data_IF_524170001079
#
_entry.id   IF_524170001079
#
_cell.length_a   1.000
_cell.length_b   1.000
_cell.length_c   1.000
_cell.angle_alpha   90.00
_cell.angle_beta   90.00
_cell.angle_gamma   90.00
#
_symmetry.space_group_name_H-M   'P 1'
#
loop_
_entity.id
_entity.type
_entity.pdbx_description
1 polymer ?
#
# COMPACT_ATOMS: atom_id res chain seq x y z
N UNK A 1 -6.57 -19.30 32.00
CA UNK A 1 -5.46 -19.17 31.61
C UNK A 1 -4.11 -20.09 32.70
N UNK A 2 -3.23 -20.12 32.06
CA UNK A 2 -2.38 -21.07 33.81
C UNK A 2 -1.90 -20.14 34.31
N UNK A 3 -1.96 -18.81 34.62
CA UNK A 3 -2.17 -17.37 35.51
C UNK A 3 -3.26 -17.29 35.90
N UNK A 4 -4.25 -17.69 35.66
CA UNK A 4 -5.75 -17.31 35.99
C UNK A 4 -6.27 -16.08 35.60
N UNK A 5 -5.98 -16.09 34.48
CA UNK A 5 -6.50 -14.94 33.41
C UNK A 5 -7.62 -14.96 32.83
N UNK A 6 -9.06 -14.47 33.05
CA UNK A 6 -10.26 -14.41 32.46
C UNK A 6 -10.77 -13.90 31.27
N UNK A 7 -10.73 -11.81 31.37
CA UNK A 7 -10.91 -11.65 30.73
C UNK A 7 -9.87 -11.62 30.12
N UNK A 8 -9.72 -11.57 28.24
CA UNK A 8 -8.62 -11.66 27.74
C UNK A 8 -8.96 -10.79 26.42
N UNK A 9 -8.25 -9.75 25.89
CA UNK A 9 -8.28 -9.09 24.75
C UNK A 9 -7.00 -9.30 24.08
N UNK A 10 -7.30 -9.70 22.68
CA UNK A 10 -6.22 -9.97 21.81
C UNK A 10 -6.01 -8.44 20.73
N UNK A 11 -4.89 -7.82 20.60
CA UNK A 11 -4.86 -7.02 19.50
C UNK A 11 -4.00 -8.04 18.78
N UNK A 12 -4.18 -7.54 17.56
CA UNK A 12 -4.10 -8.00 16.12
C UNK A 12 -3.79 -7.38 15.13
N UNK A 13 -2.60 -7.51 14.09
CA UNK A 13 -2.43 -6.84 12.81
C UNK A 13 -2.85 -7.31 11.91
N UNK A 14 -4.03 -7.74 11.51
CA UNK A 14 -4.61 -8.84 10.61
C UNK A 14 -6.45 -8.22 10.55
N UNK A 15 -7.20 -8.25 9.88
CA UNK A 15 -8.60 -8.07 9.48
C UNK A 15 -9.15 -8.78 8.85
N UNK A 16 -10.18 -7.63 8.52
CA UNK A 16 -11.75 -8.11 7.59
C UNK A 16 -12.39 -6.66 7.05
N UNK A 17 -13.39 -7.41 6.61
CA UNK A 17 -14.42 -6.17 5.92
C UNK A 17 -15.82 -6.89 6.22
N UNK A 18 -16.73 -5.95 7.02
CA UNK A 18 -18.02 -5.92 7.36
C UNK A 18 -18.99 -5.36 5.99
N UNK A 19 -19.66 -6.15 5.72
CA UNK A 19 -21.24 -5.35 5.23
C UNK A 19 -22.33 -4.86 6.41
N UNK A 20 -22.04 -3.95 6.58
CA UNK A 20 -22.89 -3.20 7.67
C UNK A 20 -24.35 -3.69 7.30
N UNK A 21 -24.88 -4.15 6.56
CA UNK A 21 -26.38 -4.56 5.59
C UNK A 21 -26.75 -6.03 5.97
N UNK A 22 -25.98 -6.65 6.26
CA UNK A 22 -26.14 -8.02 5.99
C UNK A 22 -25.36 -8.48 7.94
N UNK A 23 -24.69 -7.77 8.22
CA UNK A 23 -23.45 -7.87 9.11
C UNK A 23 -22.39 -9.17 9.18
N UNK A 24 -22.41 -9.87 7.85
CA UNK A 24 -21.59 -10.65 7.25
C UNK A 24 -19.81 -9.93 7.24
N UNK A 25 -19.22 -10.45 8.20
CA UNK A 25 -17.72 -10.27 8.07
C UNK A 25 -16.87 -11.41 6.96
N UNK A 26 -15.89 -11.18 6.21
CA UNK A 26 -15.19 -11.32 5.32
C UNK A 26 -13.90 -11.18 5.65
N UNK A 27 -12.89 -12.05 5.32
CA UNK A 27 -11.45 -11.74 5.46
C UNK A 27 -10.64 -12.88 6.53
N UNK A 28 -9.14 -13.07 6.49
CA UNK A 28 -8.62 -13.57 7.33
C UNK A 28 -9.14 -13.57 8.70
N UNK A 29 -9.60 -12.43 9.03
CA UNK A 29 -9.88 -12.11 10.63
C UNK A 29 -11.02 -13.37 11.37
N UNK A 30 -11.74 -13.43 10.38
CA UNK A 30 -13.24 -15.09 10.68
C UNK A 30 -12.25 -15.93 11.09
N UNK A 31 -11.40 -16.34 10.41
CA UNK A 31 -11.25 -17.53 10.43
C UNK A 31 -9.93 -18.02 12.01
N UNK A 32 -9.26 -16.66 12.33
CA UNK A 32 -8.46 -16.16 13.41
C UNK A 32 -9.47 -16.01 14.82
N UNK A 33 -10.82 -15.40 14.28
CA UNK A 33 -11.72 -15.59 15.14
C UNK A 33 -12.13 -16.91 15.98
N UNK A 34 -12.76 -17.63 14.85
CA UNK A 34 -12.81 -19.46 14.97
C UNK A 34 -11.86 -20.60 15.49
N UNK A 35 -10.33 -19.80 15.12
CA UNK A 35 -9.47 -20.79 15.41
C UNK A 35 -8.74 -20.09 16.77
N UNK A 36 -8.87 -18.99 17.67
CA UNK A 36 -8.44 -19.18 18.54
C UNK A 36 -8.82 -19.22 19.91
N UNK A 37 -8.14 -19.48 21.29
CA UNK A 37 -8.75 -19.89 22.10
C UNK A 37 -10.42 -19.48 22.49
N UNK A 38 -10.96 -19.79 22.82
CA UNK A 38 -12.30 -19.26 23.60
C UNK A 38 -12.03 -19.01 24.44
N UNK A 39 -11.05 -18.74 25.32
CA UNK A 39 -11.05 -17.75 26.17
C UNK A 39 -11.09 -16.16 25.69
N UNK A 40 -10.67 -16.22 24.55
CA UNK A 40 -10.76 -14.97 23.92
C UNK A 40 -11.65 -13.97 23.80
N UNK A 41 -11.83 -13.30 24.74
CA UNK A 41 -13.64 -12.17 24.65
C UNK A 41 -13.45 -11.41 23.02
N UNK A 42 -12.20 -10.48 23.11
CA UNK A 42 -12.29 -9.31 22.30
C UNK A 42 -11.36 -9.35 21.32
N UNK A 43 -11.32 -9.24 20.17
CA UNK A 43 -10.23 -8.26 18.99
C UNK A 43 -10.12 -7.93 18.57
N UNK A 44 -9.13 -6.65 18.74
CA UNK A 44 -8.94 -5.39 18.13
C UNK A 44 -8.35 -5.94 16.66
N UNK A 45 -8.40 -5.76 16.04
CA UNK A 45 -8.12 -6.00 14.79
C UNK A 45 -7.64 -4.85 13.93
N UNK A 46 -6.55 -5.17 12.42
CA UNK A 46 -6.61 -3.80 11.90
C UNK A 46 -5.83 -4.45 10.55
N UNK A 47 -5.00 -3.93 9.66
CA UNK A 47 -4.19 -4.05 8.28
C UNK A 47 -5.27 -4.03 7.28
N UNK A 48 -6.70 -4.00 6.94
CA UNK A 48 -7.87 -3.91 5.95
C UNK A 48 -7.61 -2.61 6.03
N UNK A 49 -7.84 -1.74 7.03
CA UNK A 49 -8.12 -0.12 6.81
C UNK A 49 -9.87 -0.03 6.64
N UNK A 50 -10.41 -1.08 7.05
CA UNK A 50 -11.98 -1.20 7.13
C UNK A 50 -12.81 -1.21 8.38
N UNK A 51 -14.11 -0.98 8.26
CA UNK A 51 -14.78 -1.37 9.05
C UNK A 51 -15.20 -2.59 9.76
N UNK A 52 -14.77 -2.82 10.87
CA UNK A 52 -15.64 -3.86 11.56
C UNK A 52 -15.74 -3.72 13.20
N UNK A 53 -17.17 -4.39 13.38
CA UNK A 53 -17.88 -4.48 14.63
C UNK A 53 -18.99 -5.34 15.06
N UNK A 54 -18.38 -6.67 15.26
CA UNK A 54 -19.17 -7.92 14.58
C UNK A 54 -18.46 -8.63 16.13
N UNK A 55 -19.90 -10.20 16.30
CA UNK A 55 -19.38 -10.63 17.57
C UNK A 55 -19.32 -11.92 16.19
N UNK A 56 -18.20 -12.63 16.27
CA UNK A 56 -17.47 -14.04 15.75
C UNK A 56 -17.06 -15.11 16.50
N UNK A 57 -18.06 -16.41 16.36
CA UNK A 57 -17.62 -17.13 17.44
C UNK A 57 -17.27 -16.79 19.04
N UNK A 58 -18.75 -16.13 19.15
CA UNK A 58 -19.11 -15.23 20.45
C UNK A 58 -18.10 -14.18 21.03
N UNK A 59 -16.87 -13.84 20.30
CA UNK A 59 -16.01 -12.90 20.49
C UNK A 59 -16.08 -11.68 19.77
N UNK A 60 -16.14 -10.31 20.50
CA UNK A 60 -16.37 -9.32 19.82
C UNK A 60 -14.97 -8.49 19.08
N UNK A 61 -15.37 -8.64 17.79
CA UNK A 61 -14.35 -8.28 16.62
C UNK A 61 -14.22 -6.79 16.51
N UNK A 62 -13.38 -5.64 16.25
CA UNK A 62 -13.19 -4.50 15.68
C UNK A 62 -12.19 -3.88 14.92
N UNK A 63 -12.42 -3.16 14.23
CA UNK A 63 -11.75 -2.71 13.06
C UNK A 63 -11.72 -0.55 12.91
N UNK A 64 -11.42 0.03 13.29
CA UNK A 64 -12.12 1.30 13.17
C UNK A 64 -11.02 2.31 11.65
N UNK A 65 -12.04 1.42 10.80
CA UNK A 65 -11.05 2.42 9.67
C UNK A 65 -9.30 1.92 9.03
N UNK A 66 -8.89 3.77 9.28
CA UNK A 66 -7.45 3.92 9.27
C UNK A 66 -7.20 5.77 9.22
N UNK A 67 -5.99 5.83 9.37
CA UNK A 67 -5.88 7.59 9.20
C UNK A 67 -6.24 8.41 10.14
N UNK A 68 -6.59 7.45 11.86
CA UNK A 68 -7.48 8.14 12.64
C UNK A 68 -8.57 9.23 12.22
N UNK A 69 -9.50 8.34 11.23
CA UNK A 69 -10.99 8.83 11.09
C UNK A 69 -12.20 8.32 12.07
N UNK A 70 -11.62 7.46 12.60
CA UNK A 70 -12.32 6.72 13.98
C UNK A 70 -11.51 5.91 15.08
N UNK A 71 -12.23 5.98 15.77
CA UNK A 71 -11.59 4.74 17.31
C UNK A 71 -12.86 4.05 17.50
N UNK A 72 -12.13 3.09 18.00
CA UNK A 72 -13.29 1.88 18.17
C UNK A 72 -13.31 2.32 20.22
N UNK A 73 -14.49 2.69 20.55
CA UNK A 73 -14.53 2.68 21.65
C UNK A 73 -15.43 1.27 22.72
N UNK A 74 -14.64 0.41 23.12
CA UNK A 74 -14.89 -0.42 23.62
C UNK A 74 -15.51 -0.54 25.64
N UNK A 75 -16.96 -1.06 25.48
CA UNK A 75 -17.83 -1.25 26.74
C UNK A 75 -17.17 -2.94 27.14
N UNK A 76 -16.49 -2.94 27.91
CA UNK A 76 -16.93 -4.00 29.02
C UNK A 76 -17.28 -4.42 30.41
N UNK A 77 -18.07 -5.26 30.83
CA UNK A 77 -18.58 -5.73 31.74
C UNK A 77 -18.13 -7.09 32.20
N UNK A 78 -17.40 -7.25 33.96
CA UNK A 78 -16.30 -7.87 34.26
C UNK A 78 -16.92 -8.26 35.97
N UNK A 79 -17.39 -9.70 35.82
CA UNK A 79 -18.36 -10.22 36.91
C UNK A 79 -17.04 -10.47 37.87
N UNK A 80 -17.07 -10.03 38.77
CA UNK A 80 -15.36 -9.95 40.02
C UNK A 80 -15.60 -11.41 40.80
N UNK A 81 -16.76 -12.03 40.60
CA UNK A 81 -16.92 -13.67 41.11
C UNK A 81 -16.20 -14.41 40.05
N UNK A 82 -16.73 -14.60 38.66
CA UNK A 82 -15.74 -15.59 37.75
C UNK A 82 -14.58 -14.79 37.24
N UNK A 83 -14.51 -13.78 37.52
CA UNK A 83 -13.20 -12.67 36.78
C UNK A 83 -13.34 -12.79 35.46
N UNK A 84 -14.51 -13.09 34.83
CA UNK A 84 -14.15 -12.90 33.04
C UNK A 84 -15.38 -11.93 32.64
N UNK A 85 -15.16 -11.62 31.43
CA UNK A 85 -16.20 -10.40 30.61
C UNK A 85 -17.63 -11.36 30.59
N UNK A 86 -18.85 -10.54 31.12
CA UNK A 86 -20.14 -10.74 31.05
C UNK A 86 -20.68 -10.25 29.47
N UNK A 87 -20.31 -9.22 29.68
CA UNK A 87 -20.79 -8.21 28.44
C UNK A 87 -19.68 -7.49 27.73
N UNK A 88 -19.91 -6.88 26.80
CA UNK A 88 -18.93 -6.61 25.75
C UNK A 88 -20.20 -5.79 24.27
N UNK A 89 -19.33 -4.92 24.27
CA UNK A 89 -20.04 -3.88 23.10
C UNK A 89 -18.97 -3.30 22.69
N UNK A 90 -19.05 -2.74 21.51
CA UNK A 90 -18.18 -1.11 20.74
C UNK A 90 -19.10 -0.51 19.79
N UNK A 91 -18.90 0.86 19.70
CA UNK A 91 -18.98 1.30 18.95
C UNK A 91 -18.09 2.20 18.19
N UNK A 92 -17.92 2.20 17.03
CA UNK A 92 -16.75 2.82 15.77
C UNK A 92 -17.07 4.92 15.73
N UNK A 93 -16.56 5.26 16.66
CA UNK A 93 -16.69 7.09 16.46
C UNK A 93 -15.81 7.47 15.56
N UNK A 94 -16.61 8.02 15.01
CA UNK A 94 -15.38 9.08 13.80
C UNK A 94 -15.18 9.89 14.38
N UNK A 95 -13.95 10.88 13.90
CA UNK A 95 -13.13 11.55 14.29
C UNK A 95 -13.53 12.77 14.09
N UNK A 96 -14.88 13.06 13.24
CA UNK A 96 -15.07 14.61 12.80
C UNK A 96 -15.02 15.66 13.49
N UNK A 97 -14.63 16.73 14.21
CA UNK A 97 -13.88 17.35 14.87
C UNK A 97 -14.54 18.60 14.96
N UNK A 98 -15.45 19.12 13.66
CA UNK A 98 -16.44 20.20 13.87
C UNK A 98 -16.86 20.48 14.97
N UNK A 99 -16.35 22.01 15.48
CA UNK A 99 -17.11 22.08 17.12
C UNK A 99 -16.19 21.40 18.39
N UNK A 100 -15.32 20.14 18.03
CA UNK A 100 -14.12 20.34 18.87
C UNK A 100 -13.12 21.33 18.93
N UNK A 101 -13.00 21.78 20.32
CA UNK A 101 -11.54 22.00 21.02
C UNK A 101 -10.68 21.17 20.72
N UNK A 102 -9.35 21.66 20.07
CA UNK A 102 -8.33 20.73 20.57
C UNK A 102 -7.40 20.57 21.59
N UNK A 103 -6.85 19.50 22.07
CA UNK A 103 -5.69 19.85 23.44
C UNK A 103 -4.82 20.61 23.07
N UNK A 104 -5.01 21.61 23.96
CA UNK A 104 -3.85 22.48 24.04
C UNK A 104 -2.08 21.85 24.33
N UNK A 105 -2.37 21.04 25.22
CA UNK A 105 -0.86 20.22 25.46
C UNK A 105 -0.68 19.44 23.78
N UNK A 106 -1.27 18.84 23.12
CA UNK A 106 -1.27 18.03 22.11
C UNK A 106 -1.03 19.01 20.88
N UNK A 107 -1.85 19.83 21.10
CA UNK A 107 -1.45 21.14 19.79
C UNK A 107 -0.01 21.86 20.19
N UNK A 108 0.29 22.11 21.38
CA UNK A 108 1.28 22.58 21.56
C UNK A 108 2.71 21.93 21.01
N UNK A 109 2.71 20.79 21.11
CA UNK A 109 3.23 19.27 20.96
C UNK A 109 3.63 18.97 19.84
N UNK A 110 2.47 18.78 18.55
CA UNK A 110 2.06 19.05 17.24
C UNK A 110 2.96 20.07 16.54
N UNK A 111 2.56 21.35 16.99
CA UNK A 111 2.98 22.77 16.39
C UNK A 111 4.67 23.01 16.54
N UNK A 112 5.17 22.15 17.84
CA UNK A 112 6.68 22.46 18.06
C UNK A 112 7.43 21.77 16.57
N UNK A 113 7.07 20.25 16.60
CA UNK A 113 7.43 19.62 15.50
C UNK A 113 6.98 19.86 14.32
N UNK A 114 6.43 20.90 13.79
CA UNK A 114 6.08 21.17 12.47
C UNK A 114 7.11 22.48 12.58
N UNK A 115 6.87 23.27 13.30
CA UNK A 115 8.13 24.20 13.19
C UNK A 115 9.71 23.83 12.88
N UNK A 116 9.99 22.91 13.36
CA UNK A 116 10.95 22.15 13.10
C UNK A 116 11.51 21.84 11.63
N UNK A 117 10.04 21.11 11.23
CA UNK A 117 10.50 20.44 9.77
C UNK A 117 10.38 21.23 8.85
N UNK A 118 9.39 22.42 8.94
CA UNK A 118 8.90 23.18 8.39
C UNK A 118 10.10 23.93 7.10
N UNK A 119 11.08 23.74 7.59
CA UNK A 119 12.12 24.38 6.53
C UNK A 119 12.59 23.55 5.57
N UNK A 120 12.13 21.84 6.03
CA UNK A 120 12.84 20.97 4.97
C UNK A 120 11.07 20.40 4.04
N UNK A 121 9.90 20.31 4.70
CA UNK A 121 8.69 20.12 4.25
C UNK A 121 8.21 21.13 3.64
N UNK A 122 8.38 22.66 3.52
CA UNK A 122 8.34 23.87 2.54
C UNK A 122 9.18 23.83 1.64
N UNK A 123 10.01 22.98 1.37
CA UNK A 123 10.99 23.63 -0.12
C UNK A 123 10.29 23.14 -0.88
N UNK A 124 10.14 24.21 -1.64
CA UNK A 124 9.45 23.98 -3.61
C UNK A 124 10.49 23.30 -4.28
N UNK A 125 10.12 22.08 -4.96
CA UNK A 125 10.52 21.27 -5.94
C UNK A 125 10.23 21.33 -7.21
N UNK A 126 8.99 22.02 -7.43
CA UNK A 126 8.57 21.89 -8.68
C UNK A 126 7.16 22.44 -8.83
N UNK A 127 6.56 22.53 -10.10
CA UNK A 127 5.17 23.04 -9.97
C UNK A 127 4.54 21.98 -10.58
N UNK A 128 3.32 21.54 -10.47
CA UNK A 128 2.44 20.30 -11.16
C UNK A 128 1.27 21.24 -12.23
N UNK A 129 1.30 20.78 -12.92
CA UNK A 129 0.45 21.36 -14.36
C UNK A 129 -1.15 21.23 -13.85
N UNK A 130 -1.45 19.77 -13.33
CA UNK A 130 -2.50 19.14 -12.78
C UNK A 130 -2.05 18.35 -11.91
N UNK A 131 -3.73 17.93 -10.85
CA UNK A 131 -3.42 16.82 -10.12
C UNK A 131 -3.24 15.64 -10.75
N UNK A 132 -2.22 14.85 -10.01
CA UNK A 132 -1.35 13.68 -10.24
C UNK A 132 -1.95 12.90 -9.47
N UNK A 133 -2.57 11.43 -9.61
CA UNK A 133 -3.23 10.26 -8.57
C UNK A 133 -2.82 9.24 -8.90
N UNK A 134 -2.52 8.22 -7.72
CA UNK A 134 -2.25 6.78 -8.06
C UNK A 134 -4.11 6.25 -8.70
N UNK A 135 -4.49 6.94 -8.80
CA UNK A 135 -6.22 6.28 -9.61
C UNK A 135 -5.30 5.19 -10.74
N UNK A 136 -6.19 4.11 -10.85
CA UNK A 136 -5.29 3.24 -11.88
C UNK A 136 -6.75 3.24 -13.15
N UNK A 137 -6.36 2.98 -14.40
CA UNK A 137 -7.56 3.32 -15.17
C UNK A 137 -7.85 1.73 -15.06
N UNK A 138 -8.81 0.71 -16.32
CA UNK A 138 -9.45 -0.27 -16.15
C UNK A 138 -7.97 -1.57 -16.74
N UNK A 139 -6.61 -0.87 -17.16
CA UNK A 139 -5.52 -1.64 -17.74
C UNK A 139 -5.01 -1.75 -16.14
N UNK A 140 -4.81 -0.98 -15.23
CA UNK A 140 -3.68 -0.90 -14.24
C UNK A 140 -3.04 0.62 -14.15
N UNK A 141 -3.02 1.59 -15.44
CA UNK A 141 -1.87 2.17 -15.43
C UNK A 141 -2.59 3.76 -14.73
N UNK A 142 -1.50 4.48 -13.96
CA UNK A 142 -1.40 5.48 -13.45
C UNK A 142 -1.06 6.51 -13.65
N UNK A 143 -0.88 7.72 -13.36
CA UNK A 143 -0.22 8.98 -13.84
C UNK A 143 0.87 9.06 -13.27
N UNK A 144 0.68 9.13 -11.62
CA UNK A 144 1.47 8.91 -10.94
C UNK A 144 2.09 7.60 -10.86
N UNK A 145 2.04 7.16 -10.98
CA UNK A 145 2.74 5.52 -11.10
C UNK A 145 3.74 5.83 -11.93
N UNK A 146 3.20 6.41 -13.33
CA UNK A 146 4.70 6.53 -14.24
C UNK A 146 5.38 7.70 -13.94
N UNK A 147 5.33 8.49 -13.53
CA UNK A 147 5.87 9.57 -13.02
C UNK A 147 6.94 8.82 -11.94
N UNK A 148 6.78 8.16 -10.70
CA UNK A 148 7.77 7.95 -9.97
C UNK A 148 8.44 6.42 -10.33
N UNK A 149 7.35 5.48 -11.67
CA UNK A 149 8.73 4.34 -12.07
C UNK A 149 9.95 5.22 -12.63
N UNK A 150 9.73 6.45 -14.05
CA UNK A 150 10.41 7.10 -14.37
C UNK A 150 11.44 7.83 -13.61
N UNK A 151 11.19 8.05 -12.25
CA UNK A 151 12.23 9.15 -11.68
C UNK A 151 13.47 7.79 -11.23
N UNK A 152 12.82 6.84 -10.14
CA UNK A 152 13.47 5.50 -9.93
C UNK A 152 13.90 4.64 -10.85
N UNK A 153 13.63 4.83 -12.26
CA UNK A 153 14.59 4.32 -13.45
C UNK A 153 15.70 5.09 -13.90
N UNK A 154 15.35 6.63 -13.50
CA UNK A 154 16.57 7.60 -14.05
C UNK A 154 17.51 7.80 -13.17
N UNK A 155 16.80 7.67 -11.58
CA UNK A 155 18.14 7.74 -10.78
C UNK A 155 19.43 6.70 -10.72
N UNK A 156 18.18 5.52 -11.28
CA UNK A 156 19.54 3.80 -10.87
C UNK A 156 20.11 3.28 -12.00
N UNK A 157 20.08 4.19 -13.15
CA UNK A 157 20.41 4.30 -14.65
C UNK A 157 20.18 2.21 -15.19
N UNK A 158 18.63 2.51 -14.97
CA UNK A 158 18.35 0.43 -15.43
C UNK A 158 17.17 0.79 -16.59
N UNK A 159 17.35 -0.39 -17.41
CA UNK A 159 16.44 -0.50 -18.51
C UNK A 159 14.92 -0.42 -17.95
N UNK A 160 14.51 -0.83 -17.36
CA UNK A 160 13.25 -0.59 -16.67
C UNK A 160 12.72 -0.71 -15.31
N UNK A 161 11.89 -0.05 -14.33
CA UNK A 161 11.43 0.39 -13.14
C UNK A 161 10.29 -0.39 -13.21
N UNK A 162 10.38 -0.78 -11.64
CA UNK A 162 8.91 -1.43 -11.24
C UNK A 162 8.45 -0.62 -9.92
N UNK A 163 7.03 0.28 -9.49
CA UNK A 163 6.51 0.81 -8.59
C UNK A 163 5.76 0.13 -8.09
N UNK A 164 5.49 -0.40 -6.85
CA UNK A 164 3.88 -0.90 -6.11
C UNK A 164 2.68 -0.28 -5.96
N UNK A 165 1.38 -0.01 -6.20
CA UNK A 165 0.89 0.49 -5.92
C UNK A 165 0.38 1.08 -4.60
N UNK A 166 0.80 0.35 -3.79
CA UNK A 166 0.10 0.54 -2.03
C UNK A 166 1.82 1.37 -1.77
N UNK A 167 2.90 1.65 -2.38
CA UNK A 167 3.84 2.41 -2.13
C UNK A 167 3.33 3.69 -2.21
N UNK A 168 2.59 4.26 -2.82
CA UNK A 168 2.04 5.78 -3.73
C UNK A 168 0.90 6.09 -2.28
N UNK A 169 0.70 6.84 -1.52
CA UNK A 169 0.11 7.23 -0.67
C UNK A 169 -0.43 8.57 -0.73
N UNK A 170 -0.33 9.37 -1.66
CA UNK A 170 -1.01 10.73 -1.44
C UNK A 170 -1.31 11.14 -2.90
N UNK A 171 -1.62 11.97 -3.55
CA UNK A 171 -1.86 12.49 -4.62
C UNK A 171 -0.78 13.72 -4.37
N UNK A 172 -0.39 13.86 -5.64
CA UNK A 172 0.19 15.63 -6.05
C UNK A 172 -0.98 16.63 -6.44
N UNK A 173 -1.18 17.58 -5.75
CA UNK A 173 -1.81 18.24 -6.11
C UNK A 173 -1.91 19.43 -7.18
N UNK A 174 -2.64 20.07 -8.34
CA UNK A 174 -2.06 20.93 -9.22
C UNK A 174 -1.29 22.61 -8.55
N UNK A 175 -0.10 22.71 -8.77
CA UNK A 175 0.35 24.01 -7.95
C UNK A 175 1.46 23.92 -7.84
N UNK A 176 2.00 24.35 -7.22
CA UNK A 176 3.56 24.44 -5.92
C UNK A 176 3.27 22.95 -5.57
N UNK A 177 4.70 22.64 -5.91
CA UNK A 177 5.18 20.95 -5.01
C UNK A 177 6.17 21.20 -4.34
N UNK A 178 5.65 20.76 -3.08
CA UNK A 178 6.87 20.77 -1.97
C UNK A 178 7.56 19.71 -2.02
N UNK A 179 8.54 19.66 -1.16
CA UNK A 179 9.16 18.57 -0.85
C UNK A 179 8.43 17.55 0.69
N UNK A 180 7.58 18.23 1.53
CA UNK A 180 6.58 17.23 2.27
C UNK A 180 5.53 16.84 1.62
N UNK A 181 4.69 17.22 0.60
CA UNK A 181 3.67 16.39 -0.31
C UNK A 181 4.84 15.52 -0.74
N UNK A 182 5.61 15.35 -1.21
CA UNK A 182 6.50 14.11 -2.21
C UNK A 182 6.81 13.41 -0.85
N UNK A 183 6.99 13.76 0.54
CA UNK A 183 6.79 12.91 1.14
C UNK A 183 5.46 12.18 1.89
N UNK A 184 4.73 13.01 1.92
CA UNK A 184 3.47 12.05 1.73
C UNK A 184 2.80 11.70 0.61
N UNK A 185 3.89 11.29 -0.56
CA UNK A 185 3.62 10.46 -1.91
C UNK A 185 4.20 9.12 -1.35
N UNK A 186 5.18 9.21 -0.95
CA UNK A 186 6.43 8.23 -0.62
C UNK A 186 6.89 7.98 1.19
N UNK A 187 6.26 7.65 1.51
CA UNK A 187 6.72 8.06 3.32
C UNK A 187 7.46 6.43 3.74
N UNK A 188 7.88 6.15 2.82
CA UNK A 188 7.89 4.25 3.71
C UNK A 188 9.92 4.45 3.16
N UNK A 189 10.54 5.89 2.99
CA UNK A 189 11.99 6.07 2.94
C UNK A 189 12.51 5.01 2.21
N UNK A 190 12.17 4.12 0.98
CA UNK A 190 12.96 2.88 0.76
C UNK A 190 13.87 3.07 0.10
N UNK A 191 15.11 2.29 0.23
CA UNK A 191 16.08 2.43 -1.10
C UNK A 191 15.77 1.80 -2.14
N UNK A 192 16.31 2.37 -3.05
CA UNK A 192 16.06 1.61 -4.72
C UNK A 192 17.35 0.38 -4.84
N UNK A 193 16.88 -0.39 -5.23
CA UNK A 193 17.95 -1.71 -5.44
C UNK A 193 17.63 -2.21 -6.88
N UNK A 194 18.85 -1.65 -7.59
CA UNK A 194 18.76 -2.43 -8.78
C UNK A 194 19.08 -4.05 -8.91
N UNK A 195 18.98 -4.59 -10.01
CA UNK A 195 19.07 -6.04 -10.19
C UNK A 195 18.79 -6.25 -11.58
N UNK A 196 19.69 -7.48 -12.05
CA UNK A 196 19.04 -7.91 -13.14
C UNK A 196 18.33 -9.17 -13.32
N UNK A 197 17.32 -9.08 -14.39
CA UNK A 197 16.15 -10.13 -14.15
C UNK A 197 16.72 -11.00 -15.70
N UNK A 198 16.24 -12.42 -15.84
CA UNK A 198 15.44 -12.41 -17.53
C UNK A 198 14.44 -11.98 -17.86
N UNK A 199 13.72 -12.02 -19.14
CA UNK A 199 12.83 -11.75 -19.83
C UNK A 199 11.77 -12.90 -19.59
N UNK A 200 12.27 -14.32 -19.36
CA UNK A 200 11.09 -15.04 -18.50
C UNK A 200 11.13 -14.39 -17.17
N UNK A 201 11.84 -14.20 -16.46
CA UNK A 201 11.62 -13.52 -15.16
C UNK A 201 10.58 -12.24 -15.04
N UNK A 202 10.37 -11.50 -15.96
CA UNK A 202 10.00 -10.50 -16.48
C UNK A 202 8.25 -10.70 -16.44
N UNK A 203 8.27 -11.61 -17.45
CA UNK A 203 7.04 -12.27 -17.34
C UNK A 203 6.37 -13.03 -16.39
N UNK A 204 7.28 -13.13 -15.54
CA UNK A 204 6.84 -14.12 -14.00
C UNK A 204 6.54 -13.05 -13.14
N UNK A 205 7.32 -11.67 -12.77
CA UNK A 205 6.95 -10.63 -11.71
C UNK A 205 5.44 -10.18 -12.45
N UNK A 206 5.48 -9.85 -13.69
CA UNK A 206 4.23 -9.20 -14.26
C UNK A 206 2.75 -10.49 -14.11
N UNK A 207 3.22 -11.38 -13.88
CA UNK A 207 1.81 -12.12 -13.89
C UNK A 207 1.79 -12.75 -12.61
N UNK A 208 2.55 -11.85 -11.68
CA UNK A 208 2.17 -12.09 -9.93
C UNK A 208 1.17 -11.11 -10.00
N UNK A 209 0.96 -9.81 -10.48
CA UNK A 209 0.14 -9.15 -10.15
C UNK A 209 -1.40 -9.67 -9.91
N UNK A 210 -1.49 -10.83 -10.02
CA UNK A 210 -3.29 -11.60 -9.80
C UNK A 210 -2.77 -12.52 -8.85
N UNK A 211 -2.95 -12.23 -7.73
CA UNK A 211 -2.72 -12.80 -6.04
C UNK A 211 -4.24 -13.87 -5.92
N UNK A 212 -4.38 -15.34 -6.33
CA UNK A 212 -5.26 -15.77 -5.79
C UNK A 212 -5.23 -15.26 -4.05
N UNK A 213 -6.40 -15.47 -3.24
CA UNK A 213 -6.96 -15.52 -2.28
C UNK A 213 -7.91 -16.96 -1.77
N UNK A 214 -7.62 -17.09 -0.35
CA UNK A 214 -8.75 -18.03 -0.01
C UNK A 214 -9.92 -17.99 -0.38
N UNK A 215 -10.34 -16.99 -0.15
CA UNK A 215 -11.79 -16.45 -0.21
C UNK A 215 -12.30 -16.84 -2.16
N UNK A 216 -11.32 -17.02 -3.30
CA UNK A 216 -11.70 -17.40 -3.95
C UNK A 216 -11.68 -16.02 -4.97
N UNK A 217 -11.51 -14.63 -4.46
CA UNK A 217 -11.39 -13.33 -4.89
C UNK A 217 -9.86 -13.13 -4.97
N UNK A 218 -9.23 -12.71 -6.21
CA UNK A 218 -7.83 -12.54 -6.87
C UNK A 218 -8.15 -10.72 -6.67
N UNK A 219 -6.59 -10.65 -5.25
CA UNK A 219 -6.00 -9.15 -5.14
C UNK A 219 -5.13 -9.28 -6.38
N UNK A 220 -5.27 -7.92 -7.03
CA UNK A 220 -5.20 -7.30 -8.16
C UNK A 220 -3.90 -6.00 -7.64
N UNK A 221 -2.85 -6.30 -8.08
CA UNK A 221 -1.31 -5.18 -7.32
C UNK A 221 -1.00 -5.08 -8.83
N UNK A 222 -1.40 -4.04 -9.69
CA UNK A 222 -1.11 -3.51 -10.95
C UNK A 222 0.27 -2.74 -10.86
N UNK A 223 1.44 -3.15 -10.90
CA UNK A 223 2.90 -2.44 -10.87
C UNK A 223 2.89 -1.43 -11.51
N UNK A 224 3.23 -0.26 -11.31
CA UNK A 224 3.59 1.27 -12.56
C UNK A 224 4.48 0.39 -13.09
N UNK A 225 4.77 0.97 -14.37
CA UNK A 225 6.31 0.49 -15.20
C UNK A 225 6.87 1.71 -15.84
N UNK A 226 8.13 1.40 -15.72
CA UNK A 226 8.65 2.73 -16.64
C UNK A 226 9.82 2.02 -17.79
N UNK A 227 10.12 2.28 -19.38
CA UNK A 227 11.15 1.63 -19.78
C UNK A 227 10.37 0.64 -20.71
N UNK A 228 9.30 0.25 -20.62
CA UNK A 228 8.52 -1.01 -21.32
C UNK A 228 7.06 -1.01 -21.17
N UNK A 229 6.53 -1.36 -22.01
CA UNK A 229 5.23 -1.85 -21.67
C UNK A 229 3.99 -2.94 -22.11
N UNK A 230 3.56 -3.08 -21.54
CA UNK A 230 3.13 -4.91 -21.77
C UNK A 230 1.64 -4.71 -22.00
N UNK A 231 1.15 -5.93 -22.59
CA UNK A 231 -0.38 -6.38 -22.67
C UNK A 231 -0.73 -7.57 -22.19
N UNK A 232 -2.09 -7.62 -21.57
CA UNK A 232 -2.60 -8.17 -20.82
C UNK A 232 -3.54 -8.62 -21.14
N UNK A 233 -4.65 -10.47 -20.99
CA UNK A 233 -5.70 -10.85 -21.06
C UNK A 233 -6.46 -10.91 -19.64
N UNK A 234 -7.35 -10.81 -19.41
CA UNK A 234 -8.26 -11.44 -18.15
C UNK A 234 -8.63 -12.86 -18.61
N UNK A 235 -8.63 -13.52 -20.13
CA UNK A 235 -9.35 -14.44 -19.83
C UNK A 235 -8.44 -15.69 -20.34
N UNK A 236 -7.06 -15.17 -20.13
CA UNK A 236 -6.26 -16.39 -19.83
C UNK A 236 -5.99 -16.43 -18.22
N UNK A 237 -5.54 -18.18 -18.23
CA UNK A 237 -5.35 -18.36 -16.56
C UNK A 237 -4.38 -17.51 -15.57
N UNK A 238 -4.75 -17.24 -14.39
CA UNK A 238 -3.85 -16.53 -13.76
C UNK A 238 -2.15 -17.23 -13.94
N UNK A 239 -1.27 -16.26 -14.14
CA UNK A 239 -0.12 -16.68 -14.10
C UNK A 239 0.71 -17.00 -15.93
N UNK A 240 -0.13 -16.92 -16.74
CA UNK A 240 -0.58 -16.36 -18.30
C UNK A 240 -1.02 -15.51 -18.66
N UNK A 241 -1.48 -14.33 -17.71
CA UNK A 241 -2.26 -13.41 -18.21
C UNK A 241 -1.18 -11.68 -19.08
N UNK A 242 -0.88 -11.73 -19.14
CA UNK A 242 0.54 -11.33 -19.88
C UNK A 242 0.69 -11.68 -20.77
N UNK A 243 0.14 -10.77 -21.93
CA UNK A 243 0.80 -11.64 -23.18
C UNK A 243 1.58 -11.38 -24.68
N UNK A 244 2.27 -10.11 -23.68
CA UNK A 244 3.59 -9.64 -24.67
C UNK A 244 3.95 -8.53 -23.59
N UNK A 245 4.96 -8.77 -23.49
CA UNK A 245 5.91 -7.44 -22.55
C UNK A 245 6.94 -6.96 -24.19
N UNK A 246 6.93 -5.65 -24.31
CA UNK A 246 8.08 -4.96 -25.12
C UNK A 246 9.02 -3.70 -24.49
N UNK A 247 9.97 -3.62 -25.36
CA UNK A 247 10.83 -2.35 -24.63
C UNK A 247 10.33 -0.88 -25.33
N UNK A 248 11.24 0.17 -24.51
CA UNK A 248 10.60 1.25 -24.85
C UNK A 248 11.28 1.60 -26.33
N UNK A 249 11.94 0.76 -26.99
CA UNK A 249 12.06 0.90 -28.47
C UNK A 249 11.19 0.31 -29.28
N UNK A 250 9.78 -0.20 -28.32
CA UNK A 250 8.69 -1.22 -29.42
C UNK A 250 8.98 -2.77 -29.60
N UNK A 251 10.29 -3.30 -29.23
CA UNK A 251 10.47 -4.71 -30.00
C UNK A 251 10.03 -5.77 -28.00
N UNK A 252 9.58 -6.96 -29.60
CA UNK A 252 9.68 -7.65 -27.96
C UNK A 252 10.51 -8.21 -27.05
N UNK A 253 10.20 -8.27 -25.71
CA UNK A 253 11.44 -8.92 -24.91
C UNK A 253 11.75 -10.22 -25.01
N UNK A 254 13.14 -10.36 -25.43
CA UNK A 254 13.84 -12.45 -25.48
C UNK A 254 13.47 -12.55 -24.12
N UNK A 255 12.96 -13.45 -23.85
CA UNK A 255 13.04 -14.25 -22.54
C UNK A 255 13.86 -15.14 -22.07
N UNK A 256 15.08 -15.19 -23.41
CA UNK A 256 16.91 -15.72 -22.62
C UNK A 256 17.23 -14.69 -22.46
N UNK A 257 16.79 -13.38 -22.40
CA UNK A 257 17.58 -11.97 -22.35
C UNK A 257 17.73 -11.51 -21.00
N UNK A 258 18.91 -11.15 -20.55
CA UNK A 258 19.22 -10.15 -19.05
C UNK A 258 18.89 -8.39 -19.78
N UNK A 259 18.04 -8.57 -18.07
CA UNK A 259 17.52 -6.74 -18.39
C UNK A 259 17.57 -6.64 -17.13
N UNK A 260 18.63 -5.32 -17.03
CA UNK A 260 18.35 -4.11 -15.87
C UNK A 260 17.03 -3.68 -15.05
N UNK A 261 16.64 -3.79 -14.46
CA UNK A 261 15.35 -3.74 -13.38
C UNK A 261 15.67 -2.56 -12.01
N UNK A 262 14.97 -1.55 -11.67
CA UNK A 262 14.99 -1.35 -10.20
C UNK A 262 13.32 -1.41 -9.60
N UNK A 263 13.58 -1.75 -8.39
CA UNK A 263 12.64 -1.30 -7.61
C UNK A 263 12.54 -1.29 -5.98
N UNK A 264 12.04 -0.46 -5.39
CA UNK A 264 11.81 -0.23 -4.03
C UNK A 264 12.17 -1.53 -3.74
N UNK A 265 13.40 -1.50 -2.11
CA UNK A 265 13.78 -2.48 -1.12
C UNK A 265 12.72 -3.31 -0.71
N UNK A 266 11.31 -2.47 -1.02
CA UNK A 266 10.37 -3.92 -0.28
C UNK A 266 9.95 -4.57 -1.05
N UNK A 267 9.77 -4.08 -2.18
CA UNK A 267 9.21 -5.26 -3.61
C UNK A 267 11.01 -5.96 -3.66
N UNK A 268 11.97 -5.76 -3.72
CA UNK A 268 13.63 -6.42 -3.83
C UNK A 268 13.49 -7.98 -2.95
N UNK A 269 12.89 -7.26 -1.71
CA UNK A 269 12.50 -8.82 -0.72
C UNK A 269 11.50 -9.62 -0.91
N UNK A 270 10.77 -9.19 -2.17
CA UNK A 270 9.82 -10.45 -2.38
C UNK A 270 8.30 -9.81 -1.69
N UNK A 271 8.14 -8.09 -1.33
CA UNK A 271 7.10 -7.62 -0.68
C UNK A 271 5.67 -8.03 -2.02
N UNK A 272 4.98 -7.68 -1.25
CA UNK A 272 3.52 -8.06 -1.91
C UNK A 272 3.27 -9.25 -2.66
N UNK A 273 4.15 -10.33 -2.48
CA UNK A 273 4.45 -11.70 -2.96
C UNK A 273 4.83 -11.55 -4.37
N UNK A 274 5.44 -10.62 -4.92
CA UNK A 274 6.42 -10.19 -5.76
C UNK A 274 7.83 -11.36 -5.70
N UNK A 275 7.20 -12.07 -5.23
CA UNK A 275 8.52 -13.56 -5.10
C UNK A 275 10.02 -13.68 -6.07
N UNK A 276 9.45 -13.33 -7.58
CA UNK A 276 10.64 -13.75 -8.27
C UNK A 276 11.49 -12.71 -8.32
N UNK A 277 11.18 -11.71 -7.50
CA UNK A 277 12.43 -10.37 -7.27
C UNK A 277 13.31 -10.71 -6.37
N UNK A 278 13.32 -11.65 -5.80
CA UNK A 278 14.04 -12.45 -4.74
C UNK A 278 15.25 -13.04 -5.17
N UNK A 279 14.90 -13.83 -6.60
CA UNK A 279 15.93 -14.49 -7.64
C UNK A 279 16.88 -13.10 -8.64
N UNK A 280 16.47 -11.90 -8.33
CA UNK A 280 17.10 -11.09 -9.27
C UNK A 280 18.88 -11.42 -8.85
N UNK A 281 19.80 -10.90 -9.22
CA UNK A 281 21.07 -11.21 -9.69
C UNK A 281 21.85 -10.07 -9.28
N UNK A 282 23.21 -9.40 -9.81
CA UNK A 282 23.81 -8.34 -9.67
C UNK A 282 22.82 -7.56 -8.86
N UNK A 283 22.48 -7.54 -7.75
CA UNK A 283 22.05 -6.86 -6.75
C UNK A 283 23.08 -5.22 -6.32
N UNK A 284 22.36 -4.20 -6.35
CA UNK A 284 22.96 -2.88 -6.30
C UNK A 284 21.77 -1.80 -5.58
N UNK A 285 22.43 -1.18 -4.40
CA UNK A 285 21.47 -0.42 -3.35
C UNK A 285 21.77 0.45 -3.53
N UNK A 286 20.65 1.47 -4.49
CA UNK A 286 21.07 3.04 -3.94
C UNK A 286 20.30 4.13 -2.90
N UNK A 287 19.87 5.08 -3.69
CA UNK A 287 19.78 6.22 -2.26
C UNK A 287 18.00 5.63 -2.23
N UNK A 288 17.33 6.52 -1.55
CA UNK A 288 15.98 6.56 -1.32
C UNK A 288 14.99 7.11 -2.55
N UNK A 289 14.09 6.13 -2.77
CA UNK A 289 13.16 6.34 -3.66
C UNK A 289 12.26 7.73 -3.39
N UNK A 290 12.54 8.49 -2.33
CA UNK A 290 12.12 9.59 -2.68
C UNK A 290 12.54 10.92 -2.73
N UNK A 291 14.07 10.63 -2.56
CA UNK A 291 15.06 11.38 -3.10
C UNK A 291 14.90 11.41 -4.56
N UNK A 292 15.18 10.08 -5.21
CA UNK A 292 15.04 9.90 -6.93
C UNK A 292 14.34 10.81 -7.09
N UNK A 293 12.66 10.66 -6.82
CA UNK A 293 11.78 11.73 -7.06
C UNK A 293 11.75 13.06 -6.96
N UNK A 294 12.37 13.77 -5.68
CA UNK A 294 12.57 15.03 -5.76
C UNK A 294 13.92 15.57 -6.88
N UNK A 295 14.54 14.82 -7.14
CA UNK A 295 15.80 15.22 -7.90
C UNK A 295 15.04 14.86 -9.42
N UNK A 296 14.39 13.89 -9.56
CA UNK A 296 13.97 13.94 -10.90
C UNK A 296 13.17 15.00 -11.48
N UNK A 297 11.99 15.85 -10.54
CA UNK A 297 10.84 16.41 -10.97
C UNK A 297 11.63 17.65 -11.43
N UNK A 298 12.86 18.65 -10.84
CA UNK A 298 13.44 19.72 -11.37
C UNK A 298 13.90 19.27 -12.61
N UNK A 299 14.26 18.25 -13.30
CA UNK A 299 14.79 18.25 -14.88
C UNK A 299 13.63 17.77 -15.76
N UNK A 300 12.27 17.73 -15.21
CA UNK A 300 10.91 18.04 -16.18
C UNK A 300 10.40 19.28 -16.61
N UNK A 301 10.02 19.61 -17.83
CA UNK A 301 9.72 21.14 -18.10
C UNK A 301 9.04 21.35 -17.34
N UNK A 302 8.36 22.61 -17.19
CA UNK A 302 8.09 23.17 -15.83
C UNK A 302 6.70 24.15 -16.72
N UNK A 303 5.43 23.71 -15.95
CA UNK A 303 5.06 23.42 -15.24
C UNK A 303 5.06 21.54 -15.45
N UNK A 304 5.34 20.82 -14.65
CA UNK A 304 5.57 19.05 -15.25
C UNK A 304 4.41 18.56 -15.09
N UNK A 305 4.17 17.78 -16.06
CA UNK A 305 3.10 16.83 -15.85
C UNK A 305 3.03 15.37 -16.02
N UNK A 306 2.38 14.27 -15.94
CA UNK A 306 2.39 12.52 -15.86
C UNK A 306 1.24 12.41 -16.29
N UNK A 307 0.97 11.64 -17.93
CA UNK A 307 -0.39 11.17 -17.99
C UNK A 307 -0.37 9.88 -18.12
N UNK A 308 -1.48 8.83 -18.32
CA UNK A 308 -1.27 7.80 -19.26
C UNK A 308 -0.61 7.63 -20.11
N UNK A 309 -0.04 6.95 -20.38
CA UNK A 309 0.54 6.92 -21.81
C UNK A 309 0.48 5.45 -22.86
N UNK A 310 -0.63 4.33 -22.15
CA UNK A 310 -0.53 2.59 -22.79
C UNK A 310 0.81 2.48 -22.34
N UNK A 311 1.10 2.66 -20.94
CA UNK A 311 2.41 1.69 -20.29
C UNK A 311 1.60 -0.13 -19.76
N UNK A 312 0.30 -0.02 -20.02
CA UNK A 312 -0.20 -1.22 -19.92
C UNK A 312 -1.73 -0.90 -20.40
N UNK A 313 -1.69 -2.26 -21.12
CA UNK A 313 -2.72 -2.61 -22.00
C UNK A 313 -3.39 -3.63 -21.82
N UNK A 314 -5.00 -3.61 -21.57
CA UNK A 314 -5.75 -4.57 -21.47
C UNK A 314 -6.38 -4.91 -22.41
N UNK A 315 -6.39 -6.50 -23.68
CA UNK A 315 -6.88 -6.72 -24.46
C UNK A 315 -8.81 -7.05 -24.10
#
# INVERSE_FOLDING_TARGET
SKQGVKAMVVLIHQGGTQNTSTNQVTGPIVDIANRVDDNVDVIVSGHFHQFTNAIIDGKLVTQAFSYSTAFADIDLTIDRASRDIVSKKAEIVTTFNEGITPDPEVGALVKKYEDQVAPLVNRVVGTAAERLTSEQNPAGESPLGNLIADAQRAAMDTQFAFMNPGGIRAPIEAGEVTWGELYGVQPFANDLVKMTLTGTQLYTLLNQQWQPQQDGSVRIRFLQVSGLSYTWNEANPIGQRVVEIRGADGQPIDPNASYTITVNSFLAGGGDAFTVLTQGTARETGGVDLDALVEYIPTLAQPFSARIEGRIVKQ
#
